data_IF_192838358279
#
_entry.id   IF_192838358279
#
_cell.length_a   1.000
_cell.length_b   1.000
_cell.length_c   1.000
_cell.angle_alpha   90.00
_cell.angle_beta   90.00
_cell.angle_gamma   90.00
#
_symmetry.space_group_name_H-M   'P 1'
#
loop_
_entity.id
_entity.type
_entity.pdbx_description
1 polymer ?
#
# COMPACT_ATOMS: atom_id res chain seq x y z
N UNK A 1 8.22 -7.37 -4.37
CA UNK A 1 8.71 -5.61 -3.50
C UNK A 1 7.34 -5.82 -2.81
N UNK A 2 7.38 -4.95 -1.64
CA UNK A 2 6.30 -4.72 -0.24
C UNK A 2 5.24 -3.42 -0.96
N UNK A 3 4.07 -3.99 -0.85
CA UNK A 3 3.01 -2.82 -1.04
C UNK A 3 3.16 -1.58 -0.72
N UNK A 4 3.96 -1.48 0.67
CA UNK A 4 3.92 -0.03 1.41
C UNK A 4 5.16 0.71 0.56
N UNK A 5 5.91 -0.08 0.19
CA UNK A 5 7.36 0.24 -0.36
C UNK A 5 6.87 0.77 -1.68
N UNK A 6 5.88 0.16 -2.56
CA UNK A 6 5.50 0.47 -3.78
C UNK A 6 4.94 1.54 -3.85
N UNK A 7 3.77 1.94 -2.51
CA UNK A 7 2.76 2.91 -2.85
C UNK A 7 3.87 4.08 -2.33
N UNK A 8 4.77 4.36 -1.66
CA UNK A 8 5.92 4.88 -1.25
C UNK A 8 7.20 5.81 -2.41
N UNK A 9 7.01 4.79 -2.84
CA UNK A 9 7.90 5.04 -4.32
C UNK A 9 7.32 5.38 -5.31
N UNK A 10 5.84 5.13 -5.85
CA UNK A 10 4.55 5.54 -6.79
C UNK A 10 3.91 6.56 -6.55
N UNK A 11 3.61 6.94 -5.31
CA UNK A 11 2.69 8.24 -4.70
C UNK A 11 3.67 9.62 -4.38
N UNK A 12 5.07 8.83 -4.14
CA UNK A 12 5.99 10.35 -3.54
C UNK A 12 5.87 10.54 -1.78
N UNK A 13 4.99 9.38 -1.08
CA UNK A 13 4.29 9.26 0.14
C UNK A 13 4.76 8.91 1.03
N UNK A 14 5.23 9.00 1.94
CA UNK A 14 6.18 8.40 3.60
C UNK A 14 5.51 6.95 4.04
N UNK A 15 6.17 6.19 4.07
CA UNK A 15 5.89 5.16 4.73
C UNK A 15 4.29 5.19 5.82
N UNK A 16 4.37 5.89 6.51
CA UNK A 16 3.52 6.12 7.47
C UNK A 16 2.02 6.42 6.77
N UNK A 17 1.94 7.51 5.57
CA UNK A 17 1.10 7.85 4.80
C UNK A 17 0.52 6.48 3.85
N UNK A 18 1.76 5.45 3.15
CA UNK A 18 0.90 4.41 2.80
C UNK A 18 0.42 3.53 3.62
N UNK A 19 1.22 3.54 4.56
CA UNK A 19 0.49 2.48 5.43
C UNK A 19 -0.91 3.36 5.91
N UNK A 20 -1.54 4.08 5.93
CA UNK A 20 -2.77 5.02 5.80
C UNK A 20 -3.57 4.32 5.35
N UNK A 21 -3.34 4.36 4.13
CA UNK A 21 -3.62 4.65 2.28
C UNK A 21 -4.42 3.14 2.37
N UNK A 22 -3.16 2.22 2.60
CA UNK A 22 -3.13 0.69 2.94
C UNK A 22 -4.68 0.31 4.22
N UNK A 23 -4.50 1.05 5.44
CA UNK A 23 -5.35 0.44 6.25
C UNK A 23 -7.10 0.83 5.79
N UNK A 24 -7.25 2.40 5.58
CA UNK A 24 -8.12 2.92 5.23
C UNK A 24 -9.14 2.15 3.85
N UNK A 25 -8.54 1.00 3.30
CA UNK A 25 -9.30 -0.18 2.25
C UNK A 25 -9.00 0.85 0.91
N UNK A 26 -8.20 1.82 0.46
CA UNK A 26 -8.16 2.23 -0.87
C UNK A 26 -7.44 1.51 -1.77
N UNK A 27 -7.23 0.32 -1.08
CA UNK A 27 -5.54 -0.03 -1.87
C UNK A 27 -6.64 -1.35 -2.95
N UNK A 28 -6.58 -1.59 -3.79
CA UNK A 28 -6.80 -2.99 -4.26
C UNK A 28 -5.19 -3.05 -5.03
N UNK A 29 -4.92 -5.19 -4.48
CA UNK A 29 -4.10 -5.61 -5.28
C UNK A 29 -4.61 -6.42 -6.31
N UNK A 30 -4.89 -6.83 -7.43
CA UNK A 30 -5.49 -7.44 -8.10
C UNK A 30 -6.72 -7.81 -8.23
N UNK A 31 -7.65 -6.68 -7.98
CA UNK A 31 -9.07 -6.54 -7.87
C UNK A 31 -9.37 -6.80 -6.08
N UNK A 32 -8.73 -7.56 -5.00
CA UNK A 32 -8.82 -7.15 -3.49
C UNK A 32 -8.29 -6.07 -2.73
N UNK A 33 -9.38 -5.91 -2.11
CA UNK A 33 -8.71 -5.19 -1.09
C UNK A 33 -7.54 -5.25 -0.08
N UNK A 34 -6.47 -4.43 -0.20
CA UNK A 34 -5.19 -5.04 0.82
C UNK A 34 -5.15 -4.12 1.37
N UNK A 35 -5.20 -5.14 2.89
CA UNK A 35 -4.67 -4.09 3.93
C UNK A 35 -3.86 -4.42 4.67
N UNK A 36 -2.14 -5.26 4.30
CA UNK A 36 -1.21 -5.51 4.85
C UNK A 36 0.01 -4.83 3.62
N UNK A 37 0.30 -3.50 4.20
CA UNK A 37 1.37 -3.07 3.48
C UNK A 37 2.66 -4.63 3.61
N UNK A 38 2.52 -5.05 3.94
CA UNK A 38 3.64 -6.63 3.52
C UNK A 38 3.49 -6.96 2.72
N UNK A 39 2.14 -7.01 1.73
CA UNK A 39 2.13 -7.74 1.06
C UNK A 39 3.07 -7.72 -0.63
N UNK A 40 3.29 -8.96 -1.01
CA UNK A 40 4.39 -9.03 -2.09
C UNK A 40 3.87 -8.57 -2.99
N UNK A 41 4.09 -7.43 -3.27
CA UNK A 41 3.80 -6.64 -4.98
C UNK A 41 5.19 -6.93 -5.89
#
# INVERSE_FOLDING_TARGET
MRLDKYLCDALGATRKQATKIIKSGEVLVDGEVQKSGSFKV
#
